data_IF_858348428799
#
_entry.id   IF_858348428799
#
_cell.length_a   1.000
_cell.length_b   1.000
_cell.length_c   1.000
_cell.angle_alpha   90.00
_cell.angle_beta   90.00
_cell.angle_gamma   90.00
#
_symmetry.space_group_name_H-M   'P 1'
#
loop_
_entity.id
_entity.type
_entity.pdbx_description
1 polymer ?
#
# COMPACT_ATOMS: atom_id res chain seq x y z
N UNK A 1 -22.17 -3.62 -3.75
CA UNK A 1 -21.57 -3.59 -2.55
C UNK A 1 -20.55 -4.82 -2.58
N UNK A 2 -19.57 -4.29 -2.32
CA UNK A 2 -17.74 -5.15 -2.22
C UNK A 2 -17.70 -5.23 -1.00
N UNK A 3 -17.53 -6.85 -0.59
CA UNK A 3 -17.26 -6.74 0.77
C UNK A 3 -15.93 -7.02 1.15
N UNK A 4 -14.59 -6.27 1.70
CA UNK A 4 -13.09 -6.37 1.85
C UNK A 4 -12.63 -6.74 2.94
N UNK A 5 -11.43 -7.29 3.33
CA UNK A 5 -11.04 -7.57 4.37
C UNK A 5 -10.34 -6.22 5.12
N UNK A 6 -10.59 -5.95 6.72
CA UNK A 6 -10.67 -4.99 7.44
C UNK A 6 -9.15 -4.85 7.82
N UNK A 7 -8.26 -3.66 6.91
CA UNK A 7 -6.93 -3.65 7.05
C UNK A 7 -6.48 -2.26 8.25
N UNK A 8 -6.08 -2.96 9.66
CA UNK A 8 -6.01 -1.99 10.70
C UNK A 8 -5.28 -0.65 10.34
N UNK A 9 -4.65 -0.47 9.95
CA UNK A 9 -3.19 0.60 9.68
C UNK A 9 -3.68 1.73 8.84
N UNK A 10 -4.60 1.88 8.12
CA UNK A 10 -5.41 2.67 7.20
C UNK A 10 -4.70 2.80 5.80
N UNK A 11 -4.65 3.50 5.46
CA UNK A 11 -4.20 4.32 3.96
C UNK A 11 -2.51 4.81 4.12
N UNK A 12 -2.03 4.70 3.51
CA UNK A 12 -0.59 5.29 3.89
C UNK A 12 -0.65 6.73 3.65
N UNK A 13 -1.34 7.48 3.27
CA UNK A 13 -1.69 8.85 3.26
C UNK A 13 -1.44 8.94 4.53
N UNK A 14 -2.29 8.57 5.54
CA UNK A 14 -2.96 8.16 6.94
C UNK A 14 -1.80 8.18 7.61
N UNK A 15 -0.31 7.44 7.53
CA UNK A 15 0.67 7.02 7.97
C UNK A 15 1.71 8.41 7.75
N UNK A 16 1.72 9.21 6.70
CA UNK A 16 2.91 10.24 6.04
C UNK A 16 2.25 11.18 6.27
N UNK A 17 0.64 11.46 6.71
CA UNK A 17 0.80 13.10 6.76
C UNK A 17 -0.01 13.45 7.90
N UNK A 18 0.07 11.84 9.02
CA UNK A 18 -0.32 12.36 10.26
C UNK A 18 0.71 13.13 10.71
N UNK A 19 0.48 14.48 11.62
CA UNK A 19 1.03 15.58 12.17
C UNK A 19 1.77 14.44 13.67
N UNK A 20 1.12 13.91 14.30
CA UNK A 20 0.92 13.39 15.99
C UNK A 20 1.73 12.07 15.51
N UNK A 21 1.10 10.80 14.74
CA UNK A 21 1.73 9.74 14.01
C UNK A 21 3.06 9.85 13.60
N UNK A 22 4.21 9.58 13.53
CA UNK A 22 5.78 9.75 13.00
C UNK A 22 6.12 8.35 12.45
N UNK A 23 5.20 7.10 12.92
CA UNK A 23 5.35 5.50 12.73
C UNK A 23 6.22 5.68 11.51
N UNK A 24 6.16 5.88 10.38
CA UNK A 24 6.75 6.19 9.52
C UNK A 24 8.14 6.47 9.35
N UNK A 25 9.15 7.02 10.66
CA UNK A 25 10.34 7.67 11.03
C UNK A 25 11.79 6.75 9.94
N UNK A 26 11.04 5.32 10.84
CA UNK A 26 12.50 4.64 10.25
C UNK A 26 12.83 3.70 8.72
N UNK A 27 13.81 4.54 7.92
CA UNK A 27 13.42 4.43 6.44
C UNK A 27 13.34 2.74 6.15
N UNK A 28 13.85 2.04 6.63
CA UNK A 28 13.79 0.45 6.65
C UNK A 28 11.91 0.20 6.42
N UNK A 29 11.17 0.88 7.18
CA UNK A 29 9.79 0.64 7.00
C UNK A 29 9.32 1.03 5.92
N UNK A 30 9.60 2.51 5.43
CA UNK A 30 9.26 3.19 4.46
C UNK A 30 9.67 2.07 3.24
N UNK A 31 10.94 1.64 2.95
CA UNK A 31 11.43 0.48 1.99
C UNK A 31 10.37 -0.61 2.18
N UNK A 32 10.12 -1.36 3.00
CA UNK A 32 9.28 -2.50 2.96
C UNK A 32 8.20 -2.15 2.28
N UNK A 33 7.52 -1.05 2.55
CA UNK A 33 6.49 -0.12 1.70
C UNK A 33 6.15 -0.29 0.30
N UNK A 34 7.40 0.63 0.16
CA UNK A 34 8.17 0.89 -1.48
C UNK A 34 8.05 -0.42 -2.33
N UNK A 35 8.81 -1.53 -2.15
CA UNK A 35 9.36 -2.47 -2.36
C UNK A 35 7.59 -3.64 -2.26
N UNK A 36 7.00 -3.71 -1.20
CA UNK A 36 5.66 -4.12 -1.43
C UNK A 36 4.80 -3.72 -3.10
N UNK A 37 4.69 -2.52 -2.68
CA UNK A 37 3.89 -1.38 -4.18
C UNK A 37 4.72 -2.19 -5.31
N UNK A 38 6.06 -2.03 -5.74
CA UNK A 38 6.28 -2.58 -6.27
C UNK A 38 6.48 -3.37 -7.33
N UNK A 39 6.52 -4.74 -6.19
CA UNK A 39 5.88 -6.08 -5.90
C UNK A 39 4.52 -6.52 -6.81
N UNK A 40 3.53 -5.25 -6.11
CA UNK A 40 2.02 -5.59 -6.42
C UNK A 40 1.75 -5.26 -7.60
N UNK A 41 2.51 -3.88 -8.08
CA UNK A 41 2.33 -3.35 -9.61
C UNK A 41 3.45 -4.41 -10.87
N UNK A 42 4.82 -4.80 -10.40
CA UNK A 42 5.11 -5.95 -11.20
C UNK A 42 3.81 -7.00 -11.39
N UNK A 43 3.20 -7.38 -10.33
CA UNK A 43 2.57 -8.94 -10.71
C UNK A 43 1.29 -8.19 -11.55
N UNK A 44 0.90 -7.28 -11.55
CA UNK A 44 -0.38 -6.77 -12.40
C UNK A 44 0.26 -6.40 -13.65
N UNK A 45 1.17 -6.24 -13.76
CA UNK A 45 1.58 -5.50 -15.56
C UNK A 45 2.40 -6.79 -15.67
N UNK A 46 2.99 -8.00 -15.76
CA UNK A 46 3.80 -8.88 -15.95
C UNK A 46 3.43 -9.87 -15.59
N UNK A 47 3.04 -10.81 -14.28
CA UNK A 47 2.82 -11.74 -13.85
C UNK A 47 1.12 -12.40 -13.99
N UNK A 48 0.20 -11.71 -14.14
CA UNK A 48 -0.97 -11.86 -14.01
C UNK A 48 -1.36 -12.23 -15.44
N UNK A 49 -2.60 -13.14 -15.60
CA UNK A 49 -3.00 -13.77 -16.84
C UNK A 49 -3.54 -12.61 -17.33
N UNK A 50 -4.04 -11.17 -17.43
CA UNK A 50 -4.25 -10.31 -18.17
C UNK A 50 -3.23 -9.35 -17.85
N UNK A 51 -2.60 -8.12 -18.39
CA UNK A 51 -1.72 -6.84 -18.16
C UNK A 51 -3.11 -6.16 -17.65
N UNK A 52 -3.22 -5.93 -15.97
CA UNK A 52 -3.77 -4.93 -15.60
C UNK A 52 -3.24 -3.28 -15.23
N UNK A 53 -3.67 -2.52 -15.61
CA UNK A 53 -3.27 -1.11 -15.04
C UNK A 53 -4.09 -0.10 -14.16
N UNK A 54 -3.16 0.06 -13.15
CA UNK A 54 -3.96 0.35 -11.59
C UNK A 54 -4.78 1.85 -12.21
N UNK A 55 -4.32 2.65 -12.84
CA UNK A 55 -4.97 3.77 -13.22
C UNK A 55 -4.92 4.62 -11.65
N UNK A 56 -5.11 4.38 -10.58
CA UNK A 56 -5.17 5.16 -9.60
C UNK A 56 -4.50 5.31 -8.47
N UNK A 57 -3.34 5.03 -8.65
CA UNK A 57 -1.95 4.72 -7.85
C UNK A 57 -1.69 5.99 -7.30
N UNK A 58 -2.20 5.98 -6.12
CA UNK A 58 -2.02 7.21 -4.64
C UNK A 58 -1.93 6.80 -3.41
N UNK A 59 -1.18 7.40 -2.70
CA UNK A 59 -1.15 6.90 -0.97
C UNK A 59 -2.58 7.07 -0.51
N UNK A 60 -3.52 7.53 -0.65
CA UNK A 60 -4.74 7.14 -0.02
C UNK A 60 -5.70 5.71 -0.55
N UNK A 61 -5.46 5.10 -1.58
CA UNK A 61 -5.79 4.21 -2.12
C UNK A 61 -4.33 2.47 -1.87
N UNK A 62 -3.53 3.02 -1.18
CA UNK A 62 -2.51 1.74 -0.68
C UNK A 62 -3.46 1.84 0.51
N UNK A 63 -3.62 0.90 1.27
CA UNK A 63 -4.48 0.21 2.32
C UNK A 63 -3.00 -0.67 3.22
N UNK A 64 -3.12 -0.40 4.41
CA UNK A 64 -1.95 -1.59 4.95
C UNK A 64 -2.37 -2.45 6.21
N UNK A 65 -2.19 -3.79 5.80
CA UNK A 65 -2.38 -4.46 7.12
C UNK A 65 -1.13 -4.42 8.23
N UNK A 66 -2.05 -5.44 9.18
CA UNK A 66 -1.44 -5.16 10.56
C UNK A 66 0.02 -4.98 10.84
N UNK A 67 0.85 -5.51 9.95
CA UNK A 67 2.14 -5.93 9.61
C UNK A 67 2.70 -5.04 8.40
N UNK A 68 2.19 -3.90 8.34
CA UNK A 68 2.66 -2.35 7.38
C UNK A 68 2.85 -2.68 5.92
N UNK A 69 2.07 -4.01 5.12
CA UNK A 69 2.04 -4.47 4.04
C UNK A 69 1.59 -3.62 3.09
N UNK A 70 1.47 -3.30 2.11
CA UNK A 70 1.06 -2.81 1.47
C UNK A 70 -0.32 -3.63 0.50
N UNK A 71 -1.70 -3.04 0.72
CA UNK A 71 -2.49 -3.86 -0.17
C UNK A 71 -3.51 -2.67 -1.23
N UNK A 72 -3.31 -2.63 -2.68
CA UNK A 72 -4.36 -2.09 -3.43
C UNK A 72 -5.37 -2.70 -4.04
#
# INVERSE_FOLDING_TARGET
MLVYEYLPNKSLDALLFDPIKQELRVWKMRFNIIEGICRGLLYLHRDSRLRIIHRDLKPSNILLDHTLNPKS
#
